data_IF_479930393196
#
_entry.id   IF_479930393196
#
_cell.length_a   1.000
_cell.length_b   1.000
_cell.length_c   1.000
_cell.angle_alpha   90.00
_cell.angle_beta   90.00
_cell.angle_gamma   90.00
#
_symmetry.space_group_name_H-M   'P 1'
#
loop_
_entity.id
_entity.type
_entity.pdbx_description
1 polymer ?
#
# COMPACT_ATOMS: atom_id res chain seq x y z
N UNK A 1 12.22 5.29 -1.83
CA UNK A 1 11.75 5.23 -0.92
C UNK A 1 10.77 5.86 0.37
N UNK A 2 9.51 5.63 0.22
CA UNK A 2 8.79 6.65 0.93
C UNK A 2 9.23 6.56 3.02
N UNK A 3 10.08 7.26 3.53
CA UNK A 3 10.15 6.68 5.12
C UNK A 3 8.73 7.56 5.39
N UNK A 4 8.13 6.46 5.39
CA UNK A 4 6.37 6.68 6.12
C UNK A 4 7.15 6.57 7.41
N UNK A 5 7.85 7.63 8.21
CA UNK A 5 7.35 7.98 9.78
C UNK A 5 6.20 7.48 10.30
N UNK A 6 5.80 6.65 11.11
CA UNK A 6 4.65 7.19 12.04
C UNK A 6 4.55 8.19 12.67
N UNK A 7 2.98 8.68 12.17
CA UNK A 7 2.37 9.83 12.96
C UNK A 7 2.62 9.77 13.89
N UNK A 8 3.67 9.72 14.97
CA UNK A 8 3.24 9.27 16.45
C UNK A 8 2.84 10.44 16.87
N UNK A 9 3.16 11.72 16.51
CA UNK A 9 2.45 12.99 17.39
C UNK A 9 0.87 13.14 17.34
N UNK A 10 0.43 12.82 16.22
CA UNK A 10 -0.80 12.82 15.42
C UNK A 10 -1.78 12.21 16.43
N UNK A 11 -1.24 10.74 16.75
CA UNK A 11 -2.31 9.69 17.26
C UNK A 11 -1.81 10.50 19.11
N UNK A 12 -0.38 10.58 19.54
CA UNK A 12 -0.63 11.38 20.76
C UNK A 12 -0.92 12.56 21.21
N UNK A 13 -1.68 13.19 20.10
CA UNK A 13 -2.63 14.43 20.37
C UNK A 13 -3.96 13.89 20.40
N UNK A 14 -4.74 13.02 20.22
CA UNK A 14 -6.04 12.51 20.08
C UNK A 14 -6.28 12.62 21.68
N UNK A 15 -5.87 12.17 22.65
CA UNK A 15 -6.06 12.04 23.71
C UNK A 15 -6.52 13.13 24.66
N UNK A 16 -5.30 14.38 24.57
CA UNK A 16 -5.28 15.85 24.99
C UNK A 16 -6.38 16.65 24.60
N UNK A 17 -6.88 16.23 23.49
CA UNK A 17 -7.89 16.92 22.34
C UNK A 17 -9.22 16.82 22.70
N UNK A 18 -9.30 15.26 23.69
CA UNK A 18 -10.59 14.87 24.23
C UNK A 18 -10.46 15.39 25.55
N UNK A 19 -9.86 14.90 25.97
CA UNK A 19 -9.90 16.15 27.45
C UNK A 19 -9.84 17.25 27.50
N UNK A 20 -9.49 17.71 26.41
CA UNK A 20 -9.75 19.43 26.42
C UNK A 20 -11.48 19.48 25.73
N UNK A 21 -12.45 18.52 25.23
CA UNK A 21 -13.37 18.85 25.25
C UNK A 21 -14.30 18.59 26.55
N UNK A 22 -13.91 17.45 27.08
CA UNK A 22 -14.73 17.64 28.27
C UNK A 22 -14.16 18.01 29.13
N UNK A 23 -12.87 18.88 29.68
CA UNK A 23 -13.02 19.83 29.99
C UNK A 23 -13.57 21.62 30.05
N UNK A 24 -14.23 21.60 28.73
CA UNK A 24 -14.80 22.63 28.64
C UNK A 24 -16.35 22.34 28.14
N UNK A 25 -16.82 21.17 28.15
CA UNK A 25 -18.10 20.92 28.39
C UNK A 25 -18.29 20.57 30.09
N UNK A 26 -17.76 20.03 30.83
CA UNK A 26 -17.83 20.40 32.76
C UNK A 26 -17.65 22.08 32.76
N UNK A 27 -17.08 23.07 32.37
CA UNK A 27 -16.98 24.31 32.50
C UNK A 27 -17.79 24.87 31.88
N UNK A 28 -18.66 24.48 31.03
CA UNK A 28 -20.26 25.53 30.27
C UNK A 28 -21.78 25.00 31.14
N UNK A 29 -21.25 23.49 32.05
CA UNK A 29 -21.93 23.49 33.01
C UNK A 29 -22.42 24.31 34.59
N UNK A 30 -20.70 24.36 34.52
CA UNK A 30 -20.29 25.21 36.15
C UNK A 30 -20.52 26.81 36.14
N UNK A 31 -20.47 27.40 35.08
CA UNK A 31 -20.21 29.10 35.04
C UNK A 31 -21.11 29.57 34.35
N UNK A 32 -22.84 28.66 34.05
CA UNK A 32 -23.55 30.08 33.52
C UNK A 32 -23.33 30.81 32.87
N UNK A 33 -24.18 32.11 32.65
CA UNK A 33 -24.74 32.53 31.11
C UNK A 33 -23.10 33.05 30.57
N UNK A 34 -22.39 33.26 30.87
CA UNK A 34 -21.21 33.86 29.63
C UNK A 34 -21.10 32.33 28.63
N UNK A 35 -22.11 31.99 28.01
CA UNK A 35 -22.45 30.84 27.49
C UNK A 35 -21.74 30.88 25.54
N UNK A 36 -21.04 32.18 25.49
CA UNK A 36 -21.04 32.55 24.24
C UNK A 36 -19.62 32.17 23.63
N UNK A 37 -18.70 32.41 24.48
CA UNK A 37 -17.09 32.20 24.27
C UNK A 37 -17.21 30.67 24.70
N UNK A 38 -17.98 30.14 25.62
CA UNK A 38 -17.72 28.49 26.14
C UNK A 38 -18.52 27.70 24.95
N UNK A 39 -19.51 28.22 24.48
CA UNK A 39 -19.84 27.30 23.31
C UNK A 39 -18.71 27.31 22.29
N UNK A 40 -18.10 28.54 21.78
CA UNK A 40 -17.06 28.89 20.52
C UNK A 40 -16.21 28.00 20.93
N UNK A 41 -15.82 28.13 21.98
CA UNK A 41 -14.33 27.39 22.57
C UNK A 41 -14.87 25.88 22.53
N UNK A 42 -15.48 25.49 23.18
CA UNK A 42 -15.94 23.81 22.53
C UNK A 42 -16.34 23.58 21.05
N UNK A 43 -16.86 24.24 20.53
CA UNK A 43 -17.05 24.10 18.83
C UNK A 43 -15.84 24.04 17.99
N UNK A 44 -15.01 25.20 18.57
CA UNK A 44 -13.52 24.90 18.16
C UNK A 44 -12.73 23.64 18.11
N UNK A 45 -12.60 23.23 19.18
CA UNK A 45 -12.32 22.13 20.05
C UNK A 45 -12.74 20.73 20.04
N UNK A 46 -14.13 21.30 19.36
CA UNK A 46 -14.54 19.37 18.77
C UNK A 46 -14.44 19.28 17.60
N UNK A 47 -14.47 20.21 16.95
CA UNK A 47 -13.42 19.97 15.53
C UNK A 47 -12.16 20.39 14.85
N UNK A 48 -11.36 20.46 15.74
CA UNK A 48 -9.68 20.23 16.40
C UNK A 48 -10.03 18.44 16.07
N UNK A 49 -10.72 18.33 17.38
CA UNK A 49 -10.09 16.57 17.61
C UNK A 49 -10.88 16.21 16.35
N UNK A 50 -12.05 16.50 15.48
CA UNK A 50 -12.59 15.73 14.59
C UNK A 50 -11.55 15.67 13.40
N UNK A 51 -10.94 16.35 13.06
CA UNK A 51 -9.99 17.27 11.71
C UNK A 51 -8.79 15.83 12.34
N UNK A 52 -8.37 16.20 13.68
CA UNK A 52 -7.48 15.11 13.68
C UNK A 52 -7.60 13.49 13.98
N UNK A 53 -8.73 13.13 14.20
CA UNK A 53 -9.40 11.75 13.66
C UNK A 53 -9.55 11.40 12.61
N UNK A 54 -9.78 12.68 11.45
CA UNK A 54 -9.74 12.28 10.28
C UNK A 54 -8.76 12.15 9.39
N UNK A 55 -7.51 12.88 9.91
CA UNK A 55 -6.20 12.48 9.23
C UNK A 55 -5.95 11.69 9.91
N UNK A 56 -5.88 11.00 11.48
CA UNK A 56 -5.26 9.70 11.63
C UNK A 56 -5.85 8.29 11.23
N UNK A 57 -7.30 9.02 10.70
CA UNK A 57 -7.80 7.34 9.70
C UNK A 57 -7.37 7.24 8.41
N UNK A 58 -6.90 8.43 7.70
CA UNK A 58 -6.76 9.01 6.41
C UNK A 58 -5.51 8.46 6.29
N UNK A 59 -4.49 8.36 7.19
CA UNK A 59 -3.25 8.39 7.58
C UNK A 59 -3.05 6.56 7.95
N UNK A 60 -3.78 5.88 8.81
CA UNK A 60 -4.24 4.47 8.67
C UNK A 60 -4.24 3.52 7.43
N UNK A 61 -5.67 4.30 6.83
CA UNK A 61 -5.97 3.30 5.89
C UNK A 61 -4.95 3.77 4.31
N UNK A 62 -3.98 5.06 4.60
CA UNK A 62 -3.19 4.86 3.43
C UNK A 62 -2.23 4.15 4.03
N UNK A 63 -1.84 3.17 4.86
CA UNK A 63 -0.16 2.26 5.10
C UNK A 63 -0.87 1.42 3.99
N UNK A 64 0.59 0.84 3.22
CA UNK A 64 0.05 -0.42 2.88
C UNK A 64 -0.03 -1.34 3.81
N UNK A 65 -1.20 -1.70 3.42
CA UNK A 65 -2.16 -3.11 3.88
C UNK A 65 -3.05 -2.67 5.08
N UNK A 66 -3.11 -1.01 5.08
CA UNK A 66 -4.18 -0.69 6.21
C UNK A 66 -5.31 -0.76 5.95
N UNK A 67 -5.83 -1.26 4.84
CA UNK A 67 -7.49 -1.28 4.52
C UNK A 67 -7.50 -2.95 4.73
N UNK A 68 -6.29 -3.91 5.06
CA UNK A 68 -6.63 -4.89 4.95
C UNK A 68 -6.79 -5.25 6.98
N UNK A 69 -7.79 -6.43 7.61
CA UNK A 69 -7.52 -7.29 8.40
C UNK A 69 -6.63 -7.73 8.47
N UNK A 70 -6.22 -7.84 9.81
CA UNK A 70 -4.60 -8.88 9.88
C UNK A 70 -4.44 -10.04 9.76
N UNK A 71 -5.74 -11.14 9.68
CA UNK A 71 -5.85 -12.32 8.81
C UNK A 71 -5.99 -12.38 7.42
N UNK A 72 -6.34 -11.30 6.91
CA UNK A 72 -6.15 -11.04 5.39
C UNK A 72 -4.42 -11.11 5.25
N UNK A 73 -3.71 -9.71 5.94
CA UNK A 73 -2.81 -9.85 5.42
C UNK A 73 -1.63 -11.14 5.99
N UNK A 74 -1.98 -12.06 6.83
CA UNK A 74 -1.34 -13.37 7.14
C UNK A 74 -1.42 -14.26 6.17
N UNK A 75 -2.66 -14.06 5.31
CA UNK A 75 -2.75 -15.00 4.41
C UNK A 75 -1.88 -14.22 2.74
N UNK A 76 -1.98 -13.40 2.74
CA UNK A 76 -0.78 -12.19 1.49
C UNK A 76 0.55 -12.96 2.07
N UNK A 77 0.74 -12.59 3.03
CA UNK A 77 2.27 -13.20 3.72
C UNK A 77 2.56 -14.45 3.65
N UNK A 78 1.72 -15.98 3.67
CA UNK A 78 1.69 -17.28 3.61
C UNK A 78 1.87 -17.51 2.21
N UNK A 79 0.94 -16.56 1.17
CA UNK A 79 1.15 -16.99 -0.16
C UNK A 79 2.59 -16.31 -0.77
N UNK A 80 2.53 -14.93 -0.63
CA UNK A 80 3.60 -14.23 -0.81
C UNK A 80 5.19 -15.58 -0.67
N UNK A 81 5.38 -15.90 0.54
CA UNK A 81 6.18 -16.91 1.23
C UNK A 81 6.34 -17.68 0.30
N UNK A 82 5.39 -18.67 0.06
CA UNK A 82 5.78 -19.90 -1.06
C UNK A 82 5.56 -19.67 -2.20
N UNK A 83 5.27 -18.31 -2.83
CA UNK A 83 5.35 -18.07 -4.04
C UNK A 83 7.30 -17.64 -4.21
N UNK A 84 7.84 -16.81 -2.93
CA UNK A 84 9.02 -16.98 -2.86
C UNK A 84 9.77 -18.18 -2.54
N UNK A 85 9.67 -19.46 -1.83
CA UNK A 85 9.80 -20.71 -2.38
C UNK A 85 9.95 -20.99 -3.63
N UNK A 86 9.17 -21.40 -4.35
CA UNK A 86 8.89 -21.72 -5.73
C UNK A 86 9.92 -21.14 -6.72
N UNK A 87 10.17 -19.58 -6.72
CA UNK A 87 10.97 -18.88 -7.38
C UNK A 87 12.27 -19.39 -7.20
N UNK A 88 12.58 -19.70 -5.80
CA UNK A 88 13.60 -20.24 -5.37
C UNK A 88 14.63 -21.42 -5.65
N UNK A 89 13.33 -22.40 -5.62
CA UNK A 89 13.57 -23.70 -6.45
C UNK A 89 13.69 -23.76 -7.74
N UNK A 90 12.58 -23.28 -8.31
CA UNK A 90 13.01 -22.95 -10.19
C UNK A 90 14.17 -22.30 -10.25
N UNK A 91 15.26 -21.55 -9.75
CA UNK A 91 16.00 -20.50 -9.58
C UNK A 91 17.45 -21.50 -9.77
N UNK A 92 17.08 -22.34 -8.13
CA UNK A 92 18.45 -23.92 -7.87
C UNK A 92 18.01 -24.53 -9.15
N UNK A 93 17.10 -24.76 -9.69
CA UNK A 93 16.95 -25.81 -10.96
C UNK A 93 17.54 -25.39 -12.35
N UNK A 94 17.11 -24.12 -12.60
CA UNK A 94 17.67 -23.58 -14.22
C UNK A 94 19.49 -23.75 -13.37
N UNK A 95 19.77 -22.83 -12.47
CA UNK A 95 21.26 -22.85 -12.29
C UNK A 95 22.04 -24.21 -12.08
N UNK A 96 21.20 -25.36 -11.44
CA UNK A 96 21.66 -26.70 -11.07
C UNK A 96 21.72 -27.35 -12.42
N UNK A 97 21.17 -27.37 -14.06
CA UNK A 97 21.49 -27.47 -15.41
C UNK A 97 22.38 -26.47 -15.52
N UNK A 98 23.95 -27.78 -15.32
CA UNK A 98 24.37 -27.07 -16.51
C UNK A 98 24.27 -27.02 -17.81
N UNK A 99 24.45 -25.86 -18.69
CA UNK A 99 24.20 -26.09 -19.89
C UNK A 99 25.31 -26.71 -20.27
N UNK A 100 24.78 -28.08 -20.88
CA UNK A 100 25.55 -28.64 -21.97
C UNK A 100 25.34 -27.56 -23.07
N UNK A 101 25.96 -26.95 -23.33
CA UNK A 101 26.43 -26.34 -24.70
C UNK A 101 26.67 -28.00 -25.54
N UNK A 102 26.35 -28.18 -26.16
CA UNK A 102 26.71 -29.54 -26.91
C UNK A 102 27.73 -28.33 -28.21
N UNK A 103 28.73 -28.16 -27.75
CA UNK A 103 29.59 -27.68 -29.08
C UNK A 103 29.65 -29.40 -29.75
N UNK A 104 28.82 -29.83 -30.52
CA UNK A 104 28.90 -29.87 -31.62
C UNK A 104 29.71 -28.90 -32.62
N UNK A 105 30.90 -28.52 -32.59
CA UNK A 105 31.71 -28.64 -33.62
C UNK A 105 31.64 -28.82 -34.79
N UNK A 106 30.53 -28.26 -35.60
CA UNK A 106 30.81 -28.74 -36.99
C UNK A 106 29.46 -27.57 -37.70
N UNK A 107 30.66 -26.98 -38.42
CA UNK A 107 29.84 -26.03 -39.73
C UNK A 107 28.34 -25.40 -39.68
N UNK A 108 28.72 -23.88 -40.04
CA UNK A 108 28.55 -22.97 -40.99
C UNK A 108 26.43 -22.51 -40.60
N UNK A 109 26.52 -21.89 -39.55
CA UNK A 109 25.69 -21.06 -39.14
C UNK A 109 25.37 -20.06 -40.08
N UNK A 110 24.97 -20.06 -41.28
CA UNK A 110 24.34 -18.98 -42.32
C UNK A 110 23.53 -18.26 -41.53
N UNK A 111 23.67 -17.21 -40.86
CA UNK A 111 22.76 -16.18 -40.57
C UNK A 111 21.40 -15.58 -41.83
N UNK A 112 20.94 -16.74 -42.57
CA UNK A 112 20.02 -15.81 -43.24
C UNK A 112 18.68 -15.42 -42.79
N UNK A 113 18.53 -14.30 -42.97
CA UNK A 113 17.52 -13.03 -42.76
C UNK A 113 15.91 -13.10 -43.94
N UNK A 114 15.09 -13.61 -42.90
CA UNK A 114 13.88 -13.55 -43.30
C UNK A 114 12.95 -13.40 -42.31
N UNK A 115 13.02 -11.73 -42.10
CA UNK A 115 11.28 -11.23 -41.70
C UNK A 115 9.98 -11.71 -41.94
N UNK A 116 9.73 -12.19 -41.02
CA UNK A 116 8.53 -12.52 -41.71
C UNK A 116 7.45 -11.65 -41.06
N UNK A 117 7.56 -10.56 -41.90
CA UNK A 117 5.95 -9.89 -42.13
C UNK A 117 4.72 -10.20 -42.27
N UNK A 118 3.65 -10.40 -41.77
CA UNK A 118 2.68 -11.15 -42.45
C UNK A 118 2.03 -9.63 -43.68
N UNK A 119 2.02 -10.62 -44.40
CA UNK A 119 1.33 -9.52 -45.80
C UNK A 119 -0.02 -10.45 -46.46
N UNK A 120 -1.28 -10.27 -45.62
CA UNK A 120 -2.31 -11.00 -46.26
C UNK A 120 -2.93 -10.47 -47.51
N UNK A 121 -2.43 -10.69 -48.55
CA UNK A 121 -2.46 -10.81 -49.78
C UNK A 121 -3.98 -10.87 -50.23
N UNK A 122 -4.67 -9.90 -50.74
CA UNK A 122 -6.21 -10.50 -51.58
C UNK A 122 -6.10 -11.31 -53.32
N UNK A 123 -7.49 -11.77 -53.35
CA UNK A 123 -7.94 -11.94 -54.69
C UNK A 123 -7.85 -13.78 -54.48
N UNK A 124 -9.00 -14.28 -55.02
CA UNK A 124 -10.06 -14.34 -56.06
C UNK A 124 -9.96 -15.49 -56.85
N UNK A 125 -11.54 -16.13 -56.92
CA UNK A 125 -11.68 -16.82 -58.05
C UNK A 125 -11.51 -18.69 -58.47
N UNK A 126 -12.91 -18.86 -57.77
CA UNK A 126 -13.55 -19.84 -58.63
C UNK A 126 -15.09 -19.47 -58.69
#
# INVERSE_FOLDING_TARGET
>A
MLSNMLPVALYESLLPKLVKILELTQQQELNGPSAVQAKQNLFLATNDFKNAIAQAKDFALNLPGGEMLIEEQDEVIAMLERLKARKMAQLTAFTSKKVISNSYAQDGMEVDSLASTPQSGSGSDS
#
